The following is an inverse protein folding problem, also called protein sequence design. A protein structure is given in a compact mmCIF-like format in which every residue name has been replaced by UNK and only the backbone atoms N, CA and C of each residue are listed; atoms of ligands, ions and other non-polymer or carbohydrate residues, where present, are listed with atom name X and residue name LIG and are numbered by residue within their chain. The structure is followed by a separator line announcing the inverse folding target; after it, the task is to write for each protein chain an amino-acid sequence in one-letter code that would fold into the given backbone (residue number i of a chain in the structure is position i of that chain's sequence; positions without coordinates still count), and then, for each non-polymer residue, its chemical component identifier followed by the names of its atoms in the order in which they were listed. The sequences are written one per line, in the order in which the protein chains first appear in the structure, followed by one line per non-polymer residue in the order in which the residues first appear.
data_IF_355623752564
#
_entry.id   IF_355623752564
#
_cell.length_a   1.000
_cell.length_b   1.000
_cell.length_c   1.000
_cell.angle_alpha   90.00
_cell.angle_beta   90.00
_cell.angle_gamma   90.00
#
_symmetry.space_group_name_H-M   'P 1'
#
loop_
_entity.id
_entity.type
_entity.pdbx_description
1 polymer ?
2 non-polymer ?
3 water ?
#
# COMPACT_ATOMS: atom_id res chain seq x y z
N UNK A 10 -1.05 -17.26 -8.77
CA UNK A 10 -0.24 -16.17 -9.39
C UNK A 10 -0.81 -14.77 -9.13
N UNK A 11 0.06 -13.93 -8.60
CA UNK A 11 -0.19 -12.50 -8.51
C UNK A 11 -0.01 -12.03 -9.96
N UNK A 12 -0.94 -11.20 -10.47
CA UNK A 12 -0.85 -10.84 -11.88
C UNK A 12 0.26 -9.83 -12.22
N UNK A 13 0.74 -9.91 -13.45
CA UNK A 13 1.70 -8.94 -13.96
C UNK A 13 0.99 -7.60 -14.14
N UNK A 14 1.75 -6.52 -14.20
CA UNK A 14 1.13 -5.20 -14.44
C UNK A 14 0.49 -5.17 -15.83
N UNK A 15 -0.54 -4.34 -16.01
CA UNK A 15 -1.14 -4.18 -17.34
C UNK A 15 -0.48 -3.08 -18.17
N UNK A 16 0.40 -2.29 -17.56
CA UNK A 16 1.02 -1.16 -18.27
C UNK A 16 2.14 -1.59 -19.19
N UNK A 17 2.72 -0.64 -19.94
CA UNK A 17 3.75 -0.96 -20.93
C UNK A 17 5.16 -1.26 -20.37
N UNK A 18 5.47 -0.87 -19.16
CA UNK A 18 6.83 -1.07 -18.64
C UNK A 18 6.99 -2.35 -17.86
N UNK A 19 8.12 -3.01 -18.04
CA UNK A 19 8.62 -4.02 -17.11
C UNK A 19 8.82 -3.40 -15.72
N UNK A 20 8.76 -4.27 -14.70
CA UNK A 20 8.74 -3.87 -13.32
C UNK A 20 9.88 -4.52 -12.51
N UNK A 21 10.53 -3.69 -11.68
CA UNK A 21 11.63 -4.11 -10.83
C UNK A 21 11.18 -4.01 -9.40
N UNK A 22 11.94 -4.60 -8.48
CA UNK A 22 11.62 -4.49 -7.07
C UNK A 22 12.86 -4.63 -6.18
N UNK A 23 12.85 -3.92 -5.06
CA UNK A 23 13.93 -3.98 -4.09
C UNK A 23 13.43 -3.51 -2.74
N UNK A 24 14.27 -3.70 -1.72
CA UNK A 24 13.99 -3.23 -0.37
C UNK A 24 14.96 -2.14 0.03
N UNK A 25 14.49 -1.19 0.82
CA UNK A 25 15.32 -0.08 1.33
C UNK A 25 15.03 0.08 2.78
N UNK A 26 16.07 -0.03 3.60
CA UNK A 26 15.92 0.32 5.00
C UNK A 26 16.95 1.38 5.34
N UNK A 27 16.45 2.57 5.69
CA UNK A 27 17.31 3.65 6.16
C UNK A 27 16.57 4.63 7.09
N UNK A 28 17.07 4.90 8.30
CA UNK A 28 18.24 4.20 8.85
C UNK A 28 17.91 2.75 9.25
N UNK A 29 18.86 2.10 9.91
CA UNK A 29 18.74 0.73 10.39
C UNK A 29 17.88 0.56 11.65
N UNK A 30 17.42 1.65 12.27
CA UNK A 30 16.76 1.55 13.57
C UNK A 30 15.28 1.36 13.38
N UNK A 31 14.60 1.11 14.49
CA UNK A 31 13.13 1.07 14.54
C UNK A 31 12.43 2.41 14.28
N UNK A 32 13.17 3.52 14.29
CA UNK A 32 12.65 4.83 13.85
C UNK A 32 12.98 5.15 12.37
N UNK A 33 13.66 4.23 11.70
CA UNK A 33 14.05 4.44 10.33
C UNK A 33 12.89 4.16 9.41
N UNK A 34 13.13 4.38 8.13
CA UNK A 34 12.19 4.00 7.08
C UNK A 34 12.54 2.59 6.59
N UNK A 35 11.51 1.78 6.42
CA UNK A 35 11.60 0.46 5.78
C UNK A 35 10.55 0.49 4.68
N UNK A 36 10.98 0.29 3.44
CA UNK A 36 10.03 0.14 2.37
C UNK A 36 10.44 -0.87 1.30
N UNK A 37 9.43 -1.35 0.57
CA UNK A 37 9.65 -2.11 -0.66
C UNK A 37 9.33 -1.22 -1.83
N UNK A 38 10.28 -1.09 -2.73
CA UNK A 38 10.18 -0.25 -3.90
C UNK A 38 9.83 -1.10 -5.13
N UNK A 39 8.82 -0.65 -5.88
CA UNK A 39 8.44 -1.21 -7.19
C UNK A 39 8.65 -0.10 -8.19
N UNK A 40 9.30 -0.40 -9.31
CA UNK A 40 9.73 0.67 -10.19
C UNK A 40 9.83 0.20 -11.64
N UNK A 41 9.68 1.13 -12.60
CA UNK A 41 9.86 0.74 -13.99
C UNK A 41 11.27 0.25 -14.20
N UNK A 42 11.43 -0.92 -14.82
CA UNK A 42 12.75 -1.55 -14.93
C UNK A 42 13.25 -1.58 -16.38
N UNK A 43 14.56 -1.48 -16.53
CA UNK A 43 15.20 -1.63 -17.83
C UNK A 43 15.07 -3.07 -18.36
N UNK A 44 15.43 -4.03 -17.51
CA UNK A 44 15.56 -5.44 -17.90
C UNK A 44 14.44 -6.29 -17.32
N UNK A 45 14.19 -7.41 -17.97
CA UNK A 45 13.10 -8.29 -17.63
C UNK A 45 13.55 -9.75 -17.52
N UNK A 46 14.84 -9.98 -17.25
CA UNK A 46 15.43 -11.32 -17.21
C UNK A 46 16.06 -11.64 -15.84
N UNK A 47 15.52 -11.03 -14.79
CA UNK A 47 15.97 -11.26 -13.42
C UNK A 47 15.03 -12.21 -12.72
N UNK A 48 15.52 -12.76 -11.62
CA UNK A 48 14.70 -13.56 -10.73
C UNK A 48 13.51 -12.77 -10.23
N UNK A 49 12.35 -13.42 -10.22
CA UNK A 49 11.17 -12.83 -9.60
C UNK A 49 11.36 -12.64 -8.09
N UNK A 50 10.47 -11.82 -7.52
CA UNK A 50 10.60 -11.35 -6.16
C UNK A 50 9.88 -12.29 -5.19
N UNK A 51 10.62 -12.74 -4.18
CA UNK A 51 10.10 -13.59 -3.11
C UNK A 51 9.05 -12.80 -2.34
N UNK A 52 7.83 -13.34 -2.30
CA UNK A 52 6.65 -12.61 -1.83
C UNK A 52 6.61 -12.31 -0.31
N UNK A 53 6.88 -13.34 0.47
CA UNK A 53 6.97 -13.22 1.92
C UNK A 53 8.36 -13.77 2.33
N UNK A 54 9.35 -12.87 2.46
CA UNK A 54 10.74 -13.26 2.47
C UNK A 54 11.39 -13.75 3.77
N UNK A 55 10.66 -13.83 4.87
CA UNK A 55 11.22 -14.38 6.10
C UNK A 55 10.16 -15.12 6.87
N UNK A 56 10.59 -16.15 7.58
CA UNK A 56 9.70 -17.00 8.38
C UNK A 56 8.96 -16.24 9.48
N UNK A 57 9.60 -15.21 10.03
CA UNK A 57 9.01 -14.46 11.13
C UNK A 57 7.69 -13.75 10.71
N UNK A 58 7.57 -13.37 9.44
CA UNK A 58 6.28 -12.82 8.95
C UNK A 58 5.13 -13.81 9.07
N UNK A 59 5.41 -15.10 8.89
CA UNK A 59 4.41 -16.14 9.04
C UNK A 59 4.06 -16.37 10.49
N UNK A 60 5.03 -16.29 11.38
CA UNK A 60 4.74 -16.27 12.81
C UNK A 60 3.83 -15.07 13.13
N UNK A 61 4.16 -13.92 12.56
CA UNK A 61 3.30 -12.73 12.63
C UNK A 61 1.87 -12.94 12.17
N UNK A 62 1.69 -13.47 10.97
CA UNK A 62 0.32 -13.72 10.45
C UNK A 62 -0.45 -14.68 11.37
N UNK A 63 0.25 -15.66 11.94
CA UNK A 63 -0.37 -16.60 12.87
C UNK A 63 -0.98 -15.94 14.12
N UNK A 64 -0.26 -14.99 14.71
CA UNK A 64 -0.77 -14.22 15.85
C UNK A 64 -1.92 -13.29 15.41
N UNK A 65 -1.83 -12.71 14.22
CA UNK A 65 -2.93 -11.91 13.65
C UNK A 65 -4.20 -12.77 13.46
N UNK A 66 -4.03 -14.03 13.10
CA UNK A 66 -5.17 -14.94 12.99
C UNK A 66 -5.64 -15.49 14.33
N UNK A 67 -4.88 -15.29 15.41
CA UNK A 67 -5.22 -15.81 16.73
C UNK A 67 -5.05 -17.32 16.88
N UNK A 68 -4.20 -17.90 16.02
CA UNK A 68 -3.88 -19.33 16.08
C UNK A 68 -2.55 -19.54 16.81
N UNK A 69 -2.24 -20.80 17.11
CA UNK A 69 -0.95 -21.14 17.71
C UNK A 69 0.15 -20.82 16.69
N UNK A 70 1.35 -20.51 17.18
CA UNK A 70 2.49 -20.20 16.27
C UNK A 70 2.88 -21.34 15.28
N UNK A 71 2.45 -22.56 15.58
CA UNK A 71 2.56 -23.71 14.68
C UNK A 71 1.81 -23.51 13.36
N UNK A 72 0.65 -22.87 13.40
CA UNK A 72 -0.01 -22.48 12.15
C UNK A 72 0.95 -21.67 11.26
N UNK A 73 1.84 -20.87 11.84
CA UNK A 73 2.83 -20.10 11.07
C UNK A 73 3.77 -20.94 10.21
N UNK A 74 4.36 -21.97 10.82
CA UNK A 74 5.18 -22.94 10.07
C UNK A 74 4.41 -23.62 8.91
N UNK A 75 3.10 -23.83 9.10
CA UNK A 75 2.21 -24.37 8.06
C UNK A 75 1.90 -23.36 6.95
N UNK A 76 1.70 -22.10 7.33
CA UNK A 76 1.55 -21.01 6.36
C UNK A 76 2.83 -20.87 5.53
N UNK A 77 3.97 -20.99 6.19
CA UNK A 77 5.24 -20.90 5.53
C UNK A 77 5.46 -22.05 4.56
N UNK A 78 5.17 -23.26 5.03
CA UNK A 78 5.17 -24.40 4.16
C UNK A 78 4.31 -24.17 2.90
N UNK A 79 3.14 -23.55 3.04
CA UNK A 79 2.21 -23.36 1.90
C UNK A 79 2.59 -22.21 0.97
N UNK A 80 3.08 -21.12 1.56
CA UNK A 80 3.29 -19.85 0.87
C UNK A 80 4.72 -19.35 0.80
N UNK A 81 5.66 -20.04 1.46
CA UNK A 81 7.02 -19.51 1.64
C UNK A 81 7.95 -19.49 0.44
N UNK A 82 7.57 -20.20 -0.62
CA UNK A 82 8.34 -20.26 -1.85
C UNK A 82 7.73 -19.37 -2.92
N UNK A 83 6.53 -18.84 -2.67
CA UNK A 83 5.79 -18.12 -3.70
C UNK A 83 6.50 -16.82 -4.02
N UNK A 84 6.56 -16.48 -5.30
CA UNK A 84 7.14 -15.23 -5.73
C UNK A 84 6.06 -14.30 -6.29
N UNK A 85 6.45 -13.07 -6.61
CA UNK A 85 5.57 -12.07 -7.23
C UNK A 85 6.29 -11.54 -8.46
N UNK A 86 5.54 -11.27 -9.57
CA UNK A 86 6.22 -11.03 -10.86
C UNK A 86 6.86 -9.63 -11.05
N UNK A 87 7.91 -9.38 -10.27
CA UNK A 87 8.75 -8.19 -10.30
C UNK A 87 10.21 -8.60 -10.27
N UNK A 88 11.02 -8.01 -11.15
CA UNK A 88 12.41 -8.39 -11.33
C UNK A 88 13.24 -7.90 -10.15
N UNK A 89 13.68 -8.82 -9.30
CA UNK A 89 14.42 -8.48 -8.08
C UNK A 89 15.73 -7.77 -8.40
N UNK A 90 15.90 -6.55 -7.86
CA UNK A 90 17.12 -5.73 -8.03
C UNK A 90 17.45 -5.38 -9.48
N UNK A 91 16.46 -5.43 -10.37
CA UNK A 91 16.63 -4.97 -11.75
C UNK A 91 17.02 -3.48 -11.71
N UNK A 92 17.95 -3.07 -12.60
CA UNK A 92 18.18 -1.63 -12.69
C UNK A 92 16.94 -0.83 -13.12
N UNK A 93 16.84 0.39 -12.61
CA UNK A 93 15.80 1.35 -12.97
C UNK A 93 15.84 1.70 -14.44
N UNK A 94 14.67 1.79 -15.06
CA UNK A 94 14.56 2.24 -16.45
C UNK A 94 14.90 3.73 -16.45
N UNK A 95 15.95 4.15 -17.17
CA UNK A 95 16.35 5.54 -17.13
C UNK A 95 15.65 6.37 -18.21
N UNK A 96 15.86 7.68 -18.12
CA UNK A 96 15.49 8.64 -19.18
C UNK A 96 14.10 9.22 -19.09
N UNK A 97 13.56 9.27 -17.89
CA UNK A 97 12.18 9.69 -17.66
C UNK A 97 11.98 9.87 -16.16
N UNK A 98 11.30 10.95 -15.77
CA UNK A 98 11.00 11.20 -14.35
C UNK A 98 9.66 10.59 -14.02
N UNK A 99 9.63 9.80 -12.96
CA UNK A 99 8.45 9.03 -12.61
C UNK A 99 7.73 9.70 -11.43
N UNK A 100 6.37 9.77 -11.47
CA UNK A 100 5.63 10.13 -10.26
C UNK A 100 5.73 9.04 -9.18
N UNK A 101 5.45 9.43 -7.93
CA UNK A 101 5.68 8.57 -6.76
C UNK A 101 4.41 8.35 -5.99
N UNK A 102 4.12 7.08 -5.70
CA UNK A 102 3.07 6.70 -4.77
C UNK A 102 3.74 6.16 -3.51
N UNK A 103 3.26 6.61 -2.35
CA UNK A 103 3.64 6.01 -1.08
C UNK A 103 2.41 5.17 -0.69
N UNK A 104 2.62 3.88 -0.40
CA UNK A 104 1.56 2.93 -0.08
C UNK A 104 1.59 2.43 1.39
N UNK A 105 0.42 2.49 2.07
CA UNK A 105 0.29 2.04 3.46
C UNK A 105 -0.57 0.78 3.60
N UNK A 106 0.02 -0.25 4.22
CA UNK A 106 -0.65 -1.52 4.44
C UNK A 106 -1.66 -1.56 5.59
N UNK A 107 -2.52 -2.57 5.55
CA UNK A 107 -3.54 -2.80 6.59
C UNK A 107 -3.00 -3.39 7.90
N UNK A 108 -3.91 -3.50 8.86
CA UNK A 108 -3.68 -4.16 10.14
C UNK A 108 -3.38 -5.63 9.93
N UNK A 109 -2.27 -6.10 10.51
CA UNK A 109 -1.80 -7.48 10.35
C UNK A 109 -1.09 -7.80 9.04
N UNK A 110 -0.94 -6.80 8.16
CA UNK A 110 -0.23 -6.94 6.89
C UNK A 110 1.22 -6.50 7.04
N UNK A 111 1.92 -6.30 5.94
CA UNK A 111 3.29 -5.74 5.98
C UNK A 111 3.61 -5.29 4.56
N UNK A 112 4.85 -4.88 4.29
CA UNK A 112 5.12 -4.13 3.02
C UNK A 112 4.99 -4.88 1.69
N UNK A 113 5.04 -6.22 1.76
CA UNK A 113 5.17 -7.05 0.58
C UNK A 113 3.83 -7.52 0.01
N UNK A 114 2.74 -7.32 0.75
CA UNK A 114 1.44 -7.97 0.48
C UNK A 114 0.45 -7.20 -0.40
N UNK A 115 0.91 -6.11 -1.03
CA UNK A 115 0.10 -5.40 -2.01
C UNK A 115 0.93 -5.22 -3.25
N UNK A 116 1.61 -6.30 -3.66
CA UNK A 116 2.38 -6.30 -4.91
C UNK A 116 1.53 -6.23 -6.18
N UNK A 117 0.31 -6.78 -6.17
CA UNK A 117 -0.56 -6.67 -7.35
C UNK A 117 -0.82 -5.20 -7.71
N UNK A 118 -1.08 -4.38 -6.69
CA UNK A 118 -1.27 -2.93 -6.87
C UNK A 118 0.03 -2.27 -7.25
N UNK A 119 1.10 -2.56 -6.50
CA UNK A 119 2.39 -1.93 -6.66
C UNK A 119 3.03 -2.18 -8.00
N UNK A 120 3.04 -3.44 -8.39
CA UNK A 120 3.46 -3.87 -9.72
C UNK A 120 2.62 -3.23 -10.82
N UNK A 121 1.31 -3.13 -10.64
CA UNK A 121 0.53 -2.54 -11.73
C UNK A 121 0.88 -1.04 -11.90
N UNK A 122 0.94 -0.32 -10.81
CA UNK A 122 1.30 1.11 -10.86
C UNK A 122 2.65 1.29 -11.54
N UNK A 123 3.65 0.51 -11.09
CA UNK A 123 5.00 0.58 -11.69
C UNK A 123 4.99 0.36 -13.17
N UNK A 124 4.24 -0.64 -13.64
CA UNK A 124 4.15 -0.95 -15.08
C UNK A 124 3.55 0.17 -15.92
N UNK A 125 2.76 1.06 -15.30
CA UNK A 125 2.30 2.29 -15.94
C UNK A 125 3.23 3.49 -15.76
N UNK A 126 4.33 3.31 -15.04
CA UNK A 126 5.36 4.34 -14.95
C UNK A 126 5.43 5.11 -13.65
N UNK A 127 4.99 4.47 -12.55
CA UNK A 127 5.15 5.00 -11.20
C UNK A 127 6.26 4.28 -10.45
N UNK A 128 6.94 5.00 -9.56
CA UNK A 128 7.70 4.37 -8.51
C UNK A 128 6.73 4.30 -7.33
N UNK A 129 6.70 3.15 -6.67
CA UNK A 129 5.81 2.89 -5.55
C UNK A 129 6.67 2.53 -4.33
N UNK A 130 6.48 3.26 -3.24
CA UNK A 130 7.15 2.99 -1.99
C UNK A 130 6.14 2.43 -1.01
N UNK A 131 6.17 1.11 -0.84
CA UNK A 131 5.31 0.42 0.10
C UNK A 131 6.07 0.38 1.43
N UNK A 132 5.66 1.23 2.36
CA UNK A 132 6.36 1.37 3.63
C UNK A 132 6.03 0.17 4.54
N UNK A 133 6.91 -0.14 5.48
CA UNK A 133 6.57 -1.12 6.50
C UNK A 133 6.53 -0.37 7.82
N UNK A 134 5.34 -0.36 8.42
CA UNK A 134 5.07 0.39 9.62
C UNK A 134 5.64 -0.30 10.84
N UNK A 135 6.16 0.52 11.74
CA UNK A 135 6.79 0.05 12.98
C UNK A 135 5.97 0.42 14.21
N UNK A 136 4.65 0.51 14.01
CA UNK A 136 3.67 0.90 15.04
C UNK A 136 3.05 -0.30 15.76
N UNK A 137 3.48 -1.51 15.39
CA UNK A 137 2.89 -2.78 15.84
C UNK A 137 1.50 -3.05 15.26
N UNK A 138 1.20 -2.41 14.12
CA UNK A 138 0.04 -2.78 13.33
C UNK A 138 0.42 -3.83 12.29
N UNK A 139 1.70 -3.94 11.95
CA UNK A 139 2.17 -4.97 11.05
C UNK A 139 2.17 -6.29 11.81
N UNK A 140 1.82 -7.39 11.12
CA UNK A 140 1.95 -8.74 11.69
C UNK A 140 3.36 -8.92 12.25
N UNK A 141 4.32 -8.48 11.45
CA UNK A 141 5.71 -8.45 11.86
C UNK A 141 6.48 -7.46 11.03
N UNK A 142 7.57 -6.97 11.60
CA UNK A 142 8.57 -6.17 10.90
C UNK A 142 9.89 -6.35 11.64
N UNK A 143 10.97 -5.83 11.09
CA UNK A 143 12.24 -5.93 11.78
C UNK A 143 13.12 -4.70 11.55
N UNK A 144 14.19 -4.66 12.36
CA UNK A 144 15.16 -3.59 12.33
C UNK A 144 16.38 -4.02 13.14
N UNK A 145 17.37 -3.14 13.24
CA UNK A 145 18.62 -3.46 13.93
C UNK A 145 18.79 -2.54 15.13
N UNK A 146 19.16 -3.15 16.26
CA UNK A 146 19.26 -2.44 17.53
C UNK A 146 20.34 -1.37 17.48
N UNK A 147 21.39 -1.62 16.72
CA UNK A 147 22.46 -0.65 16.57
C UNK A 147 23.27 -0.97 15.32
N UNK A 148 24.32 -0.21 15.07
CA UNK A 148 25.09 -0.33 13.83
C UNK A 148 25.73 -1.73 13.68
N UNK A 149 26.37 -2.21 14.75
CA UNK A 149 26.97 -3.55 14.80
C UNK A 149 26.04 -4.64 14.27
N UNK A 150 24.85 -4.71 14.88
CA UNK A 150 23.80 -5.66 14.51
C UNK A 150 23.38 -5.57 13.04
N UNK A 151 23.30 -4.34 12.52
CA UNK A 151 23.00 -4.13 11.10
C UNK A 151 24.09 -4.69 10.19
N UNK A 152 25.35 -4.45 10.51
CA UNK A 152 26.46 -4.99 9.71
C UNK A 152 26.50 -6.52 9.64
N UNK A 153 26.26 -7.18 10.77
CA UNK A 153 26.23 -8.66 10.79
C UNK A 153 24.86 -9.28 10.51
N UNK A 154 23.86 -8.48 10.15
CA UNK A 154 22.51 -8.99 9.89
C UNK A 154 21.73 -9.55 11.07
N UNK A 155 22.03 -9.07 12.28
CA UNK A 155 21.33 -9.50 13.50
C UNK A 155 19.99 -8.75 13.67
N UNK A 156 18.92 -9.38 13.18
CA UNK A 156 17.59 -8.76 13.12
C UNK A 156 16.83 -8.79 14.46
N UNK A 157 16.19 -7.67 14.77
CA UNK A 157 15.27 -7.59 15.88
C UNK A 157 13.84 -7.55 15.33
N UNK A 158 13.02 -8.46 15.81
CA UNK A 158 11.67 -8.59 15.32
C UNK A 158 10.63 -7.96 16.25
N UNK A 159 9.67 -7.29 15.64
CA UNK A 159 8.58 -6.61 16.33
C UNK A 159 7.27 -7.16 15.82
N UNK A 160 6.43 -7.67 16.73
CA UNK A 160 5.20 -8.37 16.36
C UNK A 160 3.96 -7.54 16.61
N UNK A 161 2.89 -7.84 15.86
CA UNK A 161 1.57 -7.25 16.05
C UNK A 161 1.20 -7.15 17.51
N UNK A 162 0.71 -5.98 17.92
CA UNK A 162 0.19 -5.77 19.24
C UNK A 162 -1.31 -6.07 19.27
N UNK A 163 -1.73 -6.96 20.14
CA UNK A 163 -3.16 -7.19 20.37
C UNK A 163 -3.65 -6.23 21.44
N UNK A 164 -4.79 -5.60 21.21
CA UNK A 164 -5.34 -4.58 22.11
C UNK A 164 -6.51 -5.12 22.91
N UNK A 165 -6.61 -4.67 24.15
CA UNK A 165 -7.83 -4.81 24.94
C UNK A 165 -8.84 -3.78 24.38
N UNK A 166 -10.15 -3.97 24.63
CA UNK A 166 -11.21 -3.05 24.10
C UNK A 166 -11.11 -1.63 24.64
N UNK A 167 -10.60 -1.54 25.85
CA UNK A 167 -10.33 -0.29 26.53
C UNK A 167 -9.22 0.53 25.88
N UNK A 168 -8.32 -0.13 25.16
CA UNK A 168 -7.19 0.52 24.46
C UNK A 168 -7.49 0.92 23.03
N UNK A 169 -8.57 0.43 22.44
CA UNK A 169 -8.79 0.52 20.98
C UNK A 169 -8.73 1.95 20.46
N UNK A 170 -9.56 2.84 21.01
CA UNK A 170 -9.69 4.20 20.47
C UNK A 170 -8.35 4.89 20.49
N UNK A 171 -7.80 5.03 21.69
CA UNK A 171 -6.55 5.73 21.93
C UNK A 171 -5.35 5.15 21.14
N UNK A 172 -5.15 3.84 21.19
CA UNK A 172 -3.98 3.24 20.58
C UNK A 172 -4.06 3.24 19.05
N UNK A 173 -5.23 2.87 18.49
CA UNK A 173 -5.44 3.00 17.03
C UNK A 173 -5.17 4.41 16.53
N UNK A 174 -5.52 5.42 17.30
CA UNK A 174 -5.23 6.81 16.91
C UNK A 174 -3.73 7.13 17.00
N UNK A 175 -3.04 6.66 18.05
CA UNK A 175 -1.58 6.83 18.18
C UNK A 175 -0.88 6.18 16.98
N UNK A 176 -1.38 5.01 16.61
CA UNK A 176 -0.86 4.27 15.47
C UNK A 176 -1.04 4.97 14.08
N UNK A 177 -2.22 5.52 13.81
CA UNK A 177 -2.45 6.18 12.51
C UNK A 177 -1.58 7.45 12.41
N UNK A 178 -1.34 8.12 13.54
CA UNK A 178 -0.45 9.29 13.54
C UNK A 178 0.99 8.88 13.26
N UNK A 179 1.44 7.79 13.90
CA UNK A 179 2.75 7.26 13.60
C UNK A 179 2.84 6.80 12.15
N UNK A 180 1.80 6.12 11.66
CA UNK A 180 1.75 5.74 10.23
C UNK A 180 1.90 6.96 9.31
N UNK A 181 1.14 8.02 9.56
CA UNK A 181 1.30 9.24 8.73
C UNK A 181 2.75 9.75 8.77
N UNK A 182 3.35 9.83 9.97
CA UNK A 182 4.75 10.22 10.12
C UNK A 182 5.74 9.37 9.36
N UNK A 183 5.49 8.05 9.32
CA UNK A 183 6.32 7.12 8.55
C UNK A 183 6.14 7.35 7.04
N UNK A 184 4.93 7.70 6.58
CA UNK A 184 4.71 8.06 5.17
C UNK A 184 5.43 9.33 4.77
N UNK A 185 5.34 10.37 5.61
CA UNK A 185 6.12 11.58 5.35
C UNK A 185 7.62 11.33 5.37
N UNK A 186 8.09 10.51 6.31
CA UNK A 186 9.54 10.24 6.40
C UNK A 186 10.05 9.48 5.16
N UNK A 187 9.25 8.52 4.70
CA UNK A 187 9.58 7.76 3.50
C UNK A 187 9.61 8.67 2.28
N UNK A 188 8.64 9.58 2.17
CA UNK A 188 8.67 10.56 1.06
C UNK A 188 9.95 11.39 1.09
N UNK A 189 10.32 11.87 2.27
CA UNK A 189 11.55 12.67 2.45
C UNK A 189 12.82 11.88 2.08
N UNK A 190 12.88 10.62 2.51
CA UNK A 190 14.02 9.77 2.16
C UNK A 190 14.15 9.65 0.65
N UNK A 191 13.04 9.33 -0.02
CA UNK A 191 13.05 9.16 -1.48
C UNK A 191 13.41 10.47 -2.15
N UNK A 192 12.80 11.56 -1.71
CA UNK A 192 13.15 12.89 -2.24
C UNK A 192 14.61 13.28 -2.01
N UNK A 193 15.19 12.92 -0.86
CA UNK A 193 16.63 13.18 -0.65
C UNK A 193 17.51 12.32 -1.52
N UNK A 194 17.08 11.09 -1.78
CA UNK A 194 17.79 10.20 -2.71
C UNK A 194 17.66 10.72 -4.15
N UNK A 195 16.50 11.26 -4.50
CA UNK A 195 16.34 11.89 -5.81
C UNK A 195 17.30 13.06 -5.96
N UNK A 196 17.39 13.89 -4.93
CA UNK A 196 18.35 15.00 -4.92
C UNK A 196 19.78 14.57 -4.55
N UNK A 197 20.09 13.27 -4.69
CA UNK A 197 21.47 12.76 -4.71
C UNK A 197 22.19 12.51 -3.41
N UNK A 198 21.51 12.67 -2.27
CA UNK A 198 22.10 12.36 -0.98
C UNK A 198 22.47 10.87 -0.98
N UNK A 199 23.77 10.55 -0.77
CA UNK A 199 24.13 9.13 -0.65
C UNK A 199 23.51 8.49 0.59
N UNK A 200 22.98 7.29 0.44
CA UNK A 200 22.23 6.61 1.48
C UNK A 200 22.73 5.16 1.49
N UNK A 201 23.40 4.77 2.56
CA UNK A 201 23.83 3.38 2.75
C UNK A 201 22.64 2.51 3.22
N UNK A 202 22.06 1.77 2.28
CA UNK A 202 20.97 0.83 2.56
C UNK A 202 21.40 -0.15 3.65
N UNK A 203 20.58 -0.27 4.69
CA UNK A 203 20.91 -1.13 5.84
C UNK A 203 20.90 -2.63 5.46
N UNK A 204 20.22 -2.94 4.36
CA UNK A 204 20.24 -4.26 3.76
C UNK A 204 21.30 -4.25 2.67
N UNK A 205 22.18 -5.25 2.64
CA UNK A 205 23.19 -5.41 1.57
C UNK A 205 22.51 -6.05 0.38
N UNK A 206 21.89 -5.24 -0.47
CA UNK A 206 21.27 -5.71 -1.69
C UNK A 206 21.98 -5.02 -2.85
N UNK A 207 22.02 -5.69 -4.00
CA UNK A 207 22.75 -5.16 -5.15
C UNK A 207 21.80 -4.34 -6.03
N UNK A 208 21.21 -3.33 -5.40
CA UNK A 208 20.50 -2.29 -6.09
C UNK A 208 21.18 -1.00 -5.65
N UNK A 209 21.89 -0.39 -6.58
CA UNK A 209 22.55 0.87 -6.36
C UNK A 209 21.51 1.99 -6.28
N UNK A 210 21.41 2.61 -5.11
CA UNK A 210 20.42 3.66 -4.86
C UNK A 210 20.71 4.93 -5.66
N UNK A 211 21.96 5.12 -6.08
CA UNK A 211 22.34 6.24 -6.93
C UNK A 211 21.57 6.32 -8.26
N UNK A 212 21.06 5.18 -8.72
CA UNK A 212 20.16 5.14 -9.88
C UNK A 212 18.94 6.05 -9.74
N UNK A 213 18.45 6.18 -8.51
CA UNK A 213 17.25 6.98 -8.25
C UNK A 213 17.48 8.49 -8.35
N UNK A 214 18.74 8.93 -8.37
CA UNK A 214 19.05 10.34 -8.58
C UNK A 214 18.34 10.88 -9.83
N UNK A 215 17.63 11.99 -9.66
CA UNK A 215 16.94 12.70 -10.75
C UNK A 215 15.94 11.84 -11.52
N UNK A 216 15.36 10.85 -10.85
CA UNK A 216 14.39 9.95 -11.46
C UNK A 216 12.95 10.18 -10.99
N UNK A 217 12.74 11.02 -9.97
CA UNK A 217 11.43 11.30 -9.39
C UNK A 217 10.90 12.63 -9.93
N UNK A 218 9.63 12.64 -10.35
CA UNK A 218 8.93 13.85 -10.75
C UNK A 218 8.45 14.46 -9.45
N UNK A 219 9.20 15.42 -8.93
CA UNK A 219 9.12 15.79 -7.50
C UNK A 219 7.79 16.42 -7.06
N UNK A 220 7.05 17.02 -7.98
CA UNK A 220 5.72 17.59 -7.69
C UNK A 220 4.62 16.53 -7.56
N UNK A 221 4.79 15.40 -8.26
CA UNK A 221 3.71 14.48 -8.54
C UNK A 221 3.75 13.32 -7.55
N UNK A 222 3.23 13.58 -6.35
CA UNK A 222 3.24 12.60 -5.26
C UNK A 222 1.82 12.31 -4.80
N UNK A 223 1.50 11.03 -4.61
CA UNK A 223 0.23 10.65 -4.03
C UNK A 223 0.44 9.65 -2.93
N UNK A 224 -0.55 9.50 -2.06
CA UNK A 224 -0.53 8.47 -1.02
C UNK A 224 -1.74 7.55 -1.27
N UNK A 225 -1.52 6.23 -1.17
CA UNK A 225 -2.57 5.20 -1.35
C UNK A 225 -2.46 4.13 -0.24
N UNK A 226 -3.57 3.56 0.20
CA UNK A 226 -3.48 2.50 1.20
C UNK A 226 -4.78 1.79 1.42
N UNK A 227 -4.65 0.61 2.03
CA UNK A 227 -5.75 -0.31 2.26
C UNK A 227 -6.10 -0.39 3.73
N UNK A 228 -7.38 -0.17 4.02
CA UNK A 228 -7.96 -0.44 5.32
C UNK A 228 -7.37 0.51 6.37
N UNK A 229 -6.54 0.02 7.30
CA UNK A 229 -5.79 0.86 8.19
C UNK A 229 -4.98 1.85 7.33
N UNK A 230 -4.45 1.35 6.23
CA UNK A 230 -3.79 2.17 5.25
C UNK A 230 -4.62 3.29 4.60
N UNK A 231 -5.94 3.10 4.57
CA UNK A 231 -6.86 4.09 4.01
C UNK A 231 -7.10 5.22 4.98
N UNK A 232 -7.16 4.90 6.28
CA UNK A 232 -7.07 5.93 7.34
C UNK A 232 -5.71 6.63 7.29
N UNK A 233 -4.65 5.85 7.11
CA UNK A 233 -3.30 6.42 7.01
C UNK A 233 -3.21 7.49 5.89
N UNK A 234 -3.77 7.19 4.72
CA UNK A 234 -3.88 8.13 3.60
C UNK A 234 -4.43 9.46 4.05
N UNK A 235 -5.54 9.41 4.77
CA UNK A 235 -6.27 10.60 5.16
C UNK A 235 -5.53 11.43 6.19
N UNK A 236 -5.02 10.78 7.22
CA UNK A 236 -4.16 11.43 8.20
C UNK A 236 -2.94 12.08 7.54
N UNK A 237 -2.26 11.32 6.68
CA UNK A 237 -1.07 11.79 5.97
C UNK A 237 -1.40 13.06 5.17
N UNK A 238 -2.47 13.05 4.38
CA UNK A 238 -2.86 14.22 3.59
C UNK A 238 -3.11 15.46 4.44
N UNK A 239 -3.81 15.29 5.57
CA UNK A 239 -4.03 16.42 6.46
C UNK A 239 -2.74 16.99 7.06
N UNK A 240 -1.72 16.17 7.20
CA UNK A 240 -0.45 16.60 7.83
C UNK A 240 0.66 17.01 6.87
N UNK A 241 0.54 16.69 5.59
CA UNK A 241 1.69 16.77 4.67
C UNK A 241 1.16 17.11 3.29
N UNK A 242 1.25 18.39 2.99
CA UNK A 242 0.74 18.95 1.76
C UNK A 242 1.61 18.61 0.56
N UNK A 243 2.76 17.93 0.77
CA UNK A 243 3.59 17.47 -0.34
C UNK A 243 2.84 16.39 -1.13
N UNK A 244 1.98 15.63 -0.45
CA UNK A 244 1.07 14.69 -1.11
C UNK A 244 -0.10 15.45 -1.72
N UNK A 245 -0.31 15.29 -3.02
CA UNK A 245 -1.27 16.13 -3.77
C UNK A 245 -2.63 15.50 -3.93
N UNK A 246 -2.73 14.18 -3.75
CA UNK A 246 -4.01 13.52 -3.67
C UNK A 246 -3.85 12.19 -2.97
N UNK A 247 -4.98 11.63 -2.56
CA UNK A 247 -5.02 10.36 -1.86
C UNK A 247 -6.09 9.45 -2.43
N UNK A 248 -5.85 8.16 -2.28
CA UNK A 248 -6.78 7.11 -2.69
C UNK A 248 -6.87 6.12 -1.53
N UNK A 249 -8.07 5.99 -0.94
CA UNK A 249 -8.30 5.13 0.20
C UNK A 249 -9.06 3.90 -0.27
N UNK A 250 -8.38 2.75 -0.21
CA UNK A 250 -8.94 1.48 -0.64
C UNK A 250 -9.62 0.84 0.55
N UNK A 251 -10.95 0.75 0.49
CA UNK A 251 -11.75 0.16 1.58
C UNK A 251 -11.20 0.63 2.91
N UNK A 252 -11.26 1.94 3.13
CA UNK A 252 -10.75 2.54 4.36
C UNK A 252 -11.45 2.10 5.66
N UNK A 253 -10.65 1.82 6.68
CA UNK A 253 -11.14 1.61 8.05
C UNK A 253 -10.99 2.95 8.78
N UNK A 254 -12.09 3.70 8.94
CA UNK A 254 -12.04 5.08 9.46
C UNK A 254 -11.84 5.21 10.96
N UNK A 255 -12.14 4.16 11.73
CA UNK A 255 -12.05 4.18 13.20
C UNK A 255 -10.80 4.83 13.84
N UNK A 256 -9.60 4.59 13.29
CA UNK A 256 -8.39 5.22 13.86
C UNK A 256 -8.30 6.76 13.85
N UNK A 257 -9.10 7.42 12.99
CA UNK A 257 -9.00 8.87 12.79
C UNK A 257 -9.59 9.70 13.93
N UNK A 258 -8.85 10.70 14.40
CA UNK A 258 -9.41 11.72 15.31
C UNK A 258 -10.49 12.59 14.67
N UNK A 259 -11.41 13.12 15.48
CA UNK A 259 -12.51 13.96 14.99
C UNK A 259 -12.03 15.24 14.32
N UNK A 260 -10.83 15.66 14.71
CA UNK A 260 -10.22 16.88 14.19
C UNK A 260 -9.82 16.80 12.72
N UNK A 261 -9.58 15.61 12.18
CA UNK A 261 -8.99 15.49 10.82
C UNK A 261 -10.00 15.70 9.69
N UNK A 262 -11.28 15.48 9.96
CA UNK A 262 -12.28 15.39 8.87
C UNK A 262 -12.45 16.66 8.03
N UNK A 263 -12.40 17.81 8.67
CA UNK A 263 -12.44 19.09 7.97
C UNK A 263 -11.06 19.58 7.46
N UNK A 264 -10.02 18.74 7.49
CA UNK A 264 -8.63 19.22 7.34
C UNK A 264 -7.89 18.52 6.18
N UNK A 265 -8.63 18.18 5.13
CA UNK A 265 -8.07 17.47 4.00
C UNK A 265 -8.33 18.29 2.73
N UNK A 266 -7.46 19.26 2.42
CA UNK A 266 -7.71 20.03 1.19
C UNK A 266 -7.52 19.26 -0.11
N UNK A 267 -6.72 18.19 -0.10
CA UNK A 267 -6.37 17.49 -1.34
C UNK A 267 -7.49 16.58 -1.89
N UNK A 268 -7.57 16.38 -3.22
CA UNK A 268 -8.51 15.39 -3.78
C UNK A 268 -8.35 14.00 -3.15
N UNK A 269 -9.48 13.37 -2.84
CA UNK A 269 -9.53 12.05 -2.18
C UNK A 269 -10.58 11.17 -2.83
N UNK A 270 -10.17 9.93 -3.09
CA UNK A 270 -10.93 8.93 -3.82
C UNK A 270 -11.10 7.73 -2.89
N UNK A 271 -12.35 7.37 -2.61
CA UNK A 271 -12.66 6.14 -1.87
C UNK A 271 -13.08 5.06 -2.85
N UNK A 272 -12.32 3.98 -2.87
CA UNK A 272 -12.68 2.75 -3.59
C UNK A 272 -12.99 1.70 -2.53
N UNK A 273 -14.26 1.28 -2.47
CA UNK A 273 -14.71 0.37 -1.43
C UNK A 273 -15.10 -0.97 -2.01
N UNK A 274 -15.05 -1.98 -1.12
CA UNK A 274 -15.62 -3.27 -1.42
C UNK A 274 -17.11 -3.23 -1.07
N UNK A 275 -17.90 -4.11 -1.68
CA UNK A 275 -19.32 -4.20 -1.37
C UNK A 275 -19.63 -4.75 0.02
N UNK A 276 -18.87 -5.76 0.44
CA UNK A 276 -19.20 -6.49 1.67
C UNK A 276 -18.55 -5.98 2.96
N UNK A 277 -17.45 -5.24 2.89
CA UNK A 277 -16.79 -4.71 4.11
C UNK A 277 -17.56 -3.59 4.79
N UNK A 278 -18.09 -2.64 4.00
CA UNK A 278 -18.54 -1.37 4.53
C UNK A 278 -19.80 -1.45 5.38
N UNK A 279 -19.94 -0.47 6.27
CA UNK A 279 -21.06 -0.38 7.19
C UNK A 279 -21.34 1.10 7.47
N UNK A 280 -22.56 1.46 7.91
CA UNK A 280 -22.94 2.86 8.14
C UNK A 280 -21.95 3.73 8.92
N UNK A 281 -21.55 3.30 10.12
CA UNK A 281 -20.57 4.06 10.93
C UNK A 281 -19.33 4.48 10.13
N UNK A 282 -18.86 3.59 9.26
CA UNK A 282 -17.69 3.84 8.42
C UNK A 282 -18.01 4.76 7.24
N UNK A 283 -19.15 4.57 6.58
CA UNK A 283 -19.59 5.44 5.49
C UNK A 283 -19.87 6.87 5.98
N UNK A 284 -20.50 6.99 7.14
CA UNK A 284 -20.77 8.30 7.76
C UNK A 284 -19.45 9.07 7.97
N UNK A 285 -18.42 8.38 8.43
CA UNK A 285 -17.10 8.99 8.61
C UNK A 285 -16.46 9.43 7.29
N UNK A 286 -16.56 8.58 6.28
CA UNK A 286 -16.15 8.99 4.93
C UNK A 286 -16.87 10.28 4.51
N UNK A 287 -18.18 10.35 4.76
CA UNK A 287 -18.98 11.50 4.34
C UNK A 287 -18.69 12.77 5.16
N UNK A 288 -18.10 12.63 6.36
CA UNK A 288 -17.55 13.78 7.11
C UNK A 288 -16.30 14.41 6.45
N UNK A 289 -15.65 13.71 5.52
CA UNK A 289 -14.59 14.28 4.73
C UNK A 289 -15.07 15.19 3.61
N UNK A 290 -16.38 15.18 3.31
CA UNK A 290 -16.91 15.97 2.18
C UNK A 290 -17.18 17.41 2.62
N UNK A 291 -16.83 18.35 1.73
CA UNK A 291 -17.24 19.74 1.80
C UNK A 291 -17.40 20.24 0.38
N UNK A 292 -18.22 21.28 0.18
CA UNK A 292 -18.51 21.65 -1.21
C UNK A 292 -17.26 22.13 -1.98
N UNK A 293 -16.29 22.72 -1.27
CA UNK A 293 -15.03 23.14 -1.89
C UNK A 293 -14.04 22.00 -2.22
N UNK A 294 -14.20 20.82 -1.59
CA UNK A 294 -13.24 19.72 -1.73
C UNK A 294 -13.63 18.72 -2.83
N UNK A 295 -12.63 18.18 -3.51
CA UNK A 295 -12.85 17.20 -4.58
C UNK A 295 -12.94 15.82 -3.95
N UNK A 296 -14.10 15.18 -4.07
CA UNK A 296 -14.30 13.85 -3.45
C UNK A 296 -14.96 12.92 -4.41
N UNK A 297 -14.51 11.67 -4.43
CA UNK A 297 -15.12 10.61 -5.27
C UNK A 297 -15.17 9.30 -4.50
N UNK A 298 -16.17 8.49 -4.81
CA UNK A 298 -16.41 7.22 -4.15
C UNK A 298 -17.04 6.23 -5.12
N UNK A 299 -16.48 5.02 -5.15
CA UNK A 299 -17.06 3.90 -5.87
C UNK A 299 -16.99 2.61 -5.07
N UNK A 300 -17.85 1.68 -5.44
CA UNK A 300 -17.93 0.38 -4.80
C UNK A 300 -17.89 -0.76 -5.83
N UNK A 301 -16.97 -1.68 -5.59
CA UNK A 301 -16.75 -2.82 -6.51
C UNK A 301 -17.79 -3.87 -6.16
N UNK A 302 -18.66 -4.19 -7.13
CA UNK A 302 -19.72 -5.18 -6.92
C UNK A 302 -19.13 -6.55 -6.70
N UNK A 303 -19.69 -7.27 -5.75
CA UNK A 303 -19.25 -8.62 -5.45
C UNK A 303 -17.88 -8.73 -4.81
N UNK A 304 -17.33 -7.63 -4.31
CA UNK A 304 -15.99 -7.65 -3.70
C UNK A 304 -16.05 -7.70 -2.19
N UNK A 305 -14.96 -8.21 -1.62
CA UNK A 305 -14.73 -8.28 -0.17
C UNK A 305 -13.46 -7.49 0.15
N UNK A 306 -13.30 -7.18 1.44
CA UNK A 306 -12.15 -6.42 1.97
C UNK A 306 -10.78 -6.92 1.48
N UNK A 307 -10.62 -8.24 1.39
CA UNK A 307 -9.35 -8.83 0.95
C UNK A 307 -9.04 -8.75 -0.55
N UNK A 308 -10.01 -8.35 -1.39
CA UNK A 308 -9.75 -8.15 -2.83
C UNK A 308 -8.59 -7.13 -3.13
N UNK A 309 -8.25 -6.27 -2.17
CA UNK A 309 -7.16 -5.30 -2.35
C UNK A 309 -5.77 -5.85 -2.03
N UNK A 310 -5.71 -6.97 -1.29
CA UNK A 310 -4.42 -7.54 -0.88
C UNK A 310 -4.13 -8.81 -1.68
N UNK A 311 -2.86 -9.23 -1.64
CA UNK A 311 -2.34 -10.26 -2.53
C UNK A 311 -2.82 -11.68 -2.18
N UNK A 312 -3.32 -11.90 -0.96
CA UNK A 312 -3.88 -13.21 -0.62
C UNK A 312 -5.15 -13.55 -1.40
N UNK A 313 -5.79 -12.56 -2.04
CA UNK A 313 -6.91 -12.83 -2.95
C UNK A 313 -6.45 -13.62 -4.16
N UNK A 314 -5.14 -13.60 -4.46
CA UNK A 314 -4.55 -14.41 -5.53
C UNK A 314 -3.79 -15.65 -5.13
N UNK A 315 -3.64 -15.92 -3.83
CA UNK A 315 -2.68 -16.94 -3.34
C UNK A 315 -3.23 -18.36 -3.16
N UNK A 316 -4.54 -18.50 -3.31
CA UNK A 316 -5.23 -19.80 -3.20
C UNK A 316 -6.23 -19.96 -4.36
N UNK A 317 -6.78 -21.15 -4.47
CA UNK A 317 -7.82 -21.45 -5.47
C UNK A 317 -9.17 -20.84 -5.14
N UNK A 318 -10.06 -20.80 -6.14
CA UNK A 318 -11.35 -20.11 -6.04
C UNK A 318 -12.24 -20.58 -4.89
N UNK A 319 -12.26 -21.89 -4.63
CA UNK A 319 -13.15 -22.46 -3.63
C UNK A 319 -12.66 -22.12 -2.23
N UNK A 320 -11.40 -22.43 -1.94
CA UNK A 320 -10.81 -22.13 -0.62
C UNK A 320 -10.67 -20.61 -0.36
N UNK A 321 -10.48 -19.84 -1.42
CA UNK A 321 -10.40 -18.37 -1.28
C UNK A 321 -11.75 -17.81 -0.84
N UNK A 322 -12.82 -18.30 -1.47
CA UNK A 322 -14.17 -17.84 -1.18
C UNK A 322 -14.62 -18.22 0.23
N UNK A 323 -14.18 -19.41 0.66
CA UNK A 323 -14.43 -19.89 2.02
C UNK A 323 -13.76 -19.04 3.08
N UNK A 324 -12.50 -18.65 2.85
CA UNK A 324 -11.70 -17.85 3.81
C UNK A 324 -11.90 -16.33 3.70
N UNK A 325 -12.87 -15.91 2.90
CA UNK A 325 -13.15 -14.51 2.62
C UNK A 325 -11.97 -13.77 2.02
N UNK A 326 -11.16 -14.50 1.24
CA UNK A 326 -10.06 -13.93 0.48
C UNK A 326 -10.52 -13.51 -0.91
N UNK A 327 -11.54 -14.16 -1.44
CA UNK A 327 -12.13 -13.83 -2.75
C UNK A 327 -13.60 -13.51 -2.55
N UNK A 328 -14.16 -12.71 -3.46
CA UNK A 328 -15.58 -12.44 -3.47
C UNK A 328 -16.26 -13.16 -4.62
N UNK A 329 -17.49 -12.72 -4.91
CA UNK A 329 -18.28 -13.23 -6.03
C UNK A 329 -17.63 -12.88 -7.35
N UNK A 330 -17.08 -11.69 -7.38
CA UNK A 330 -16.33 -11.16 -8.50
C UNK A 330 -14.98 -11.84 -8.61
N UNK A 331 -14.53 -12.02 -9.85
CA UNK A 331 -13.15 -12.46 -10.11
C UNK A 331 -12.09 -11.50 -9.54
N UNK A 332 -11.04 -12.06 -8.93
CA UNK A 332 -10.01 -11.23 -8.27
C UNK A 332 -9.22 -10.31 -9.23
N UNK A 333 -8.89 -10.82 -10.41
CA UNK A 333 -8.23 -10.03 -11.45
C UNK A 333 -9.15 -8.95 -11.99
N UNK A 334 -10.41 -9.29 -12.17
CA UNK A 334 -11.39 -8.31 -12.63
C UNK A 334 -11.45 -7.17 -11.59
N UNK A 335 -11.55 -7.52 -10.31
CA UNK A 335 -11.74 -6.55 -9.25
C UNK A 335 -10.58 -5.58 -9.16
N UNK A 336 -9.36 -6.14 -9.08
CA UNK A 336 -8.17 -5.34 -8.92
C UNK A 336 -7.87 -4.51 -10.19
N UNK A 337 -8.25 -5.01 -11.38
CA UNK A 337 -8.13 -4.23 -12.63
C UNK A 337 -8.97 -2.94 -12.53
N UNK A 338 -10.18 -3.04 -11.98
CA UNK A 338 -11.06 -1.87 -11.78
C UNK A 338 -10.46 -0.86 -10.80
N UNK A 339 -10.07 -1.34 -9.62
CA UNK A 339 -9.39 -0.52 -8.63
C UNK A 339 -8.12 0.15 -9.18
N UNK A 340 -7.25 -0.65 -9.81
CA UNK A 340 -6.01 -0.10 -10.37
C UNK A 340 -6.25 0.92 -11.49
N UNK A 341 -7.14 0.60 -12.45
CA UNK A 341 -7.42 1.50 -13.59
C UNK A 341 -8.11 2.80 -13.18
N UNK A 342 -9.06 2.70 -12.25
CA UNK A 342 -9.72 3.87 -11.69
C UNK A 342 -8.74 4.73 -10.89
N UNK A 343 -7.85 4.09 -10.11
CA UNK A 343 -6.78 4.82 -9.42
C UNK A 343 -5.92 5.59 -10.43
N UNK A 344 -5.56 4.93 -11.53
CA UNK A 344 -4.71 5.56 -12.56
C UNK A 344 -5.33 6.82 -13.15
N UNK A 345 -6.63 6.77 -13.46
CA UNK A 345 -7.33 7.92 -14.02
C UNK A 345 -7.38 9.07 -13.01
N UNK A 346 -7.71 8.75 -11.76
CA UNK A 346 -7.70 9.75 -10.69
C UNK A 346 -6.33 10.40 -10.51
N UNK A 347 -5.27 9.59 -10.47
CA UNK A 347 -3.89 10.11 -10.35
C UNK A 347 -3.53 11.01 -11.53
N UNK A 348 -3.87 10.57 -12.73
CA UNK A 348 -3.65 11.40 -13.90
C UNK A 348 -4.34 12.77 -13.75
N UNK A 349 -5.59 12.75 -13.33
CA UNK A 349 -6.36 13.97 -13.14
C UNK A 349 -5.72 14.93 -12.12
N UNK A 350 -5.42 14.41 -10.94
CA UNK A 350 -5.02 15.28 -9.83
C UNK A 350 -3.52 15.49 -9.65
N UNK A 351 -2.69 14.73 -10.38
CA UNK A 351 -1.27 15.03 -10.47
C UNK A 351 -0.89 15.70 -11.78
N UNK A 352 -1.83 15.82 -12.73
CA UNK A 352 -1.54 16.46 -14.01
C UNK A 352 -0.58 15.67 -14.87
N UNK A 353 -0.77 14.36 -14.95
CA UNK A 353 0.08 13.48 -15.77
C UNK A 353 -0.34 13.59 -17.25
N UNK A 354 0.64 13.42 -18.15
CA UNK A 354 0.39 13.43 -19.59
C UNK A 354 0.55 12.02 -20.16
N UNK A 355 -0.30 11.11 -19.67
CA UNK A 355 -0.37 9.74 -20.10
C UNK A 355 -1.77 9.49 -20.71
N UNK A 356 -2.20 8.24 -20.79
CA UNK A 356 -3.48 7.87 -21.43
C UNK A 356 -4.49 7.34 -20.40
N UNK A 357 -4.28 7.64 -19.13
CA UNK A 357 -5.08 7.05 -18.05
C UNK A 357 -6.49 7.61 -18.01
N UNK A 358 -6.71 8.75 -18.70
CA UNK A 358 -8.05 9.31 -18.88
C UNK A 358 -9.00 8.41 -19.67
N UNK A 359 -8.46 7.40 -20.38
CA UNK A 359 -9.32 6.32 -20.94
C UNK A 359 -10.19 5.68 -19.85
N UNK A 360 -9.73 5.67 -18.60
CA UNK A 360 -10.52 5.08 -17.51
C UNK A 360 -11.34 6.07 -16.66
N UNK A 361 -11.57 7.31 -17.16
CA UNK A 361 -12.29 8.35 -16.40
C UNK A 361 -13.69 7.88 -15.95
N UNK A 362 -14.39 7.17 -16.83
CA UNK A 362 -15.72 6.64 -16.50
C UNK A 362 -15.75 5.77 -15.24
N UNK A 363 -14.65 5.10 -14.92
CA UNK A 363 -14.54 4.31 -13.68
C UNK A 363 -14.58 5.11 -12.38
N UNK A 364 -14.11 6.36 -12.42
CA UNK A 364 -14.16 7.26 -11.25
C UNK A 364 -15.61 7.57 -10.85
N UNK A 365 -16.51 7.62 -11.83
CA UNK A 365 -17.94 7.82 -11.59
C UNK A 365 -18.70 6.48 -11.36
N UNK A 366 -17.97 5.37 -11.35
CA UNK A 366 -18.55 4.07 -11.12
C UNK A 366 -19.43 3.65 -12.27
N UNK A 367 -19.05 4.06 -13.49
CA UNK A 367 -19.79 3.73 -14.71
C UNK A 367 -19.17 2.50 -15.37
N UNK A 368 -19.68 1.35 -14.93
CA UNK A 368 -19.21 0.02 -15.33
C UNK A 368 -20.18 -0.98 -14.70
N UNK A 369 -20.42 -2.11 -15.35
CA UNK A 369 -21.40 -3.06 -14.82
C UNK A 369 -20.99 -3.75 -13.51
N UNK A 370 -19.69 -3.85 -13.24
CA UNK A 370 -19.20 -4.29 -11.92
C UNK A 370 -18.90 -3.15 -10.95
N UNK A 371 -19.46 -1.95 -11.20
CA UNK A 371 -19.28 -0.86 -10.25
C UNK A 371 -20.61 -0.28 -9.80
N UNK A 372 -20.61 0.22 -8.56
CA UNK A 372 -21.72 0.98 -8.01
C UNK A 372 -21.15 2.39 -7.83
N UNK A 373 -21.80 3.40 -8.44
CA UNK A 373 -21.42 4.78 -8.10
C UNK A 373 -21.68 5.03 -6.60
N UNK A 374 -20.76 5.72 -5.94
CA UNK A 374 -20.88 5.97 -4.50
C UNK A 374 -20.90 4.70 -3.68
N UNK A 375 -21.93 4.56 -2.84
CA UNK A 375 -22.03 3.43 -1.94
C UNK A 375 -23.38 2.78 -1.95
N UNK A 376 -23.36 1.45 -1.80
CA UNK A 376 -24.54 0.65 -1.54
C UNK A 376 -25.10 0.82 -0.11
N UNK A 377 -24.32 1.37 0.82
CA UNK A 377 -24.71 1.44 2.23
C UNK A 377 -25.70 2.58 2.47
N UNK A 378 -26.88 2.24 2.95
CA UNK A 378 -27.89 3.20 3.36
C UNK A 378 -27.55 3.71 4.76
N UNK A 379 -27.73 5.01 4.97
CA UNK A 379 -27.48 5.66 6.26
C UNK A 379 -28.77 6.36 6.72
N UNK A 380 -28.92 6.46 8.05
CA UNK A 380 -30.17 6.89 8.73
C UNK A 380 -31.44 6.28 8.12
X LIG B 1 -2.77 -9.77 5.29
X LIG B 1 -3.17 -9.39 6.53
X LIG B 1 -4.57 -7.73 5.51
X LIG B 1 -5.97 -6.25 6.79
X LIG B 1 -7.03 -5.21 6.57
X LIG B 1 -7.38 -3.67 8.53
X LIG B 1 -9.24 -4.70 9.54
X LIG B 1 -9.14 -5.52 10.84
X LIG B 1 -9.76 -4.82 12.03
X LIG B 1 -11.20 -4.43 11.74
X LIG B 1 -8.73 -5.52 8.36
X LIG B 1 -4.15 -8.14 4.26
X LIG B 1 -3.23 -9.18 4.15
X LIG B 1 -1.88 -10.79 5.17
X LIG B 1 -4.08 -8.36 6.65
X LIG B 1 -5.47 -6.69 5.52
X LIG B 1 -7.70 -4.82 7.80
X LIG B 1 -6.46 -2.92 8.31
X LIG B 1 -8.30 -3.59 9.52
X LIG B 1 -11.28 -3.54 10.50
X LIG B 1 -10.68 -4.25 9.30
X LIG B 1 -9.17 -6.58 7.97
X LIG B 1 -2.84 -9.83 7.30
X LIG B 1 -5.26 -5.88 7.32
X LIG B 1 -6.36 -7.02 7.28
X LIG B 1 -7.70 -5.57 5.93
X LIG B 1 -6.62 -4.42 6.16
X LIG B 1 -9.60 -6.38 10.70
X LIG B 1 -8.20 -5.70 11.02
X LIG B 1 -9.24 -4.02 12.24
X LIG B 1 -9.74 -5.41 12.81
X LIG B 1 -11.56 -3.94 12.51
X LIG B 1 -11.74 -5.22 11.60
X LIG B 1 -4.48 -7.72 3.48
X LIG B 1 -2.94 -9.47 3.30
X LIG B 1 -4.36 -8.09 7.50
X LIG B 1 -8.30 -2.93 10.10
X LIG B 1 -10.81 -2.71 10.66
X LIG B 1 -12.22 -3.33 10.32
X LIG B 1 -11.22 -5.02 9.07
X LIG B 1 -10.70 -3.62 8.53
#
# INVERSE_FOLDING_TARGET
MAAASFGQTKIPRGNGPYSVGCTDLMFDHTNKGTFLRLYYPSQDNDRLDTLWIPNKEYFWGLSKFLGTHWLMGNILRLLFGSMTTPANWNSPLRPGEKYPLVVFSHGLGAFRTLYSAIGIDLASHGFIVAAVEHRDRSASATYYFKDQSAAEIGDKSWLYLRTLKQEEETHIRNEQVRQRAKECSQALSLILDIDHGKPVKNALDLKFDMEQLKDSIDREKIAVIGHSFGGATVIQTLSEDQRFRCGIALDAWMFPLGDEVYSRIPQPLFFINSEYFQYPANIIKMKKCYSPDKERKMITIRGSVHQNFADFTFATGKIIGHMLKLKGDIDSNVAIDLSNKASLAFLQKHLGLHKDFDQWDCLIEGDDENLIPGTNINTTNQHHHHHH
7BJ C2 C3 C5 C7 C8 C10 C13 C14 C15 C16 C19 C21 C22 F1 C4 O6 N9 O11 N12 C17 C18 O20 H23 H26 H25 H27 H28 H31 H30 H33 H32 H35 H34 H40 H41 H24 H29 H37 H36 H38 H39
#
